data_IF_500771050216
#
_entry.id   IF_500771050216
#
_cell.length_a   1.000
_cell.length_b   1.000
_cell.length_c   1.000
_cell.angle_alpha   90.00
_cell.angle_beta   90.00
_cell.angle_gamma   90.00
#
_symmetry.space_group_name_H-M   'P 1'
#
loop_
_entity.id
_entity.type
_entity.pdbx_description
1 polymer ?
#
# COMPACT_ATOMS: atom_id res chain seq x y z
N UNK A 1 2.20 19.92 -12.31
CA UNK A 1 1.29 18.34 -11.90
C UNK A 1 2.69 17.29 -12.17
N UNK A 2 2.33 16.68 -10.65
CA UNK A 2 3.16 15.54 -10.23
C UNK A 2 3.17 14.78 -11.40
N UNK A 3 4.14 14.09 -12.00
CA UNK A 3 4.75 13.43 -13.42
C UNK A 3 4.27 11.94 -13.38
N UNK A 4 3.89 11.61 -11.76
CA UNK A 4 3.09 10.07 -12.15
C UNK A 4 1.30 10.17 -10.65
N UNK A 5 0.53 10.16 -11.62
CA UNK A 5 -0.70 9.79 -11.48
C UNK A 5 -1.14 8.99 -10.49
N UNK A 6 -0.19 8.35 -9.52
CA UNK A 6 -0.52 7.77 -8.60
C UNK A 6 -0.30 8.30 -7.32
N UNK A 7 -1.19 8.15 -6.24
CA UNK A 7 -1.05 8.53 -4.95
C UNK A 7 -0.91 7.56 -4.06
N UNK A 8 0.39 7.38 -3.08
CA UNK A 8 1.07 6.26 -2.00
C UNK A 8 0.00 6.07 -1.28
N UNK A 9 -0.10 5.13 -0.25
CA UNK A 9 -0.75 4.99 0.45
C UNK A 9 -0.24 3.84 1.21
N UNK A 10 0.56 3.93 2.11
CA UNK A 10 0.99 3.27 2.97
C UNK A 10 1.73 3.82 4.49
N UNK A 11 1.68 3.46 5.71
CA UNK A 11 1.60 4.29 7.00
C UNK A 11 3.63 4.58 6.81
N UNK A 12 3.14 5.90 6.93
CA UNK A 12 4.66 6.38 7.57
C UNK A 12 5.47 6.24 8.49
N UNK A 13 6.66 5.39 8.18
CA UNK A 13 7.89 5.16 9.36
C UNK A 13 8.10 6.25 10.23
N UNK A 14 8.44 6.47 11.28
CA UNK A 14 8.65 7.11 12.71
C UNK A 14 9.94 8.10 12.07
N UNK A 15 10.93 7.78 11.12
CA UNK A 15 11.58 8.67 10.68
C UNK A 15 11.51 8.95 9.79
N UNK A 16 10.50 9.26 9.34
CA UNK A 16 9.86 10.10 7.96
C UNK A 16 9.51 11.68 8.39
N UNK A 17 9.94 12.53 6.76
CA UNK A 17 10.11 13.89 7.21
C UNK A 17 9.60 14.05 6.23
N UNK A 18 9.20 15.44 6.05
CA UNK A 18 8.51 16.24 4.73
C UNK A 18 9.55 16.98 3.91
N UNK A 19 10.95 16.54 4.41
CA UNK A 19 12.13 16.68 3.07
C UNK A 19 12.30 15.81 2.16
N UNK A 20 11.65 16.24 1.64
CA UNK A 20 11.45 15.58 0.00
C UNK A 20 12.83 15.89 -0.66
N UNK A 21 13.97 15.23 -1.09
CA UNK A 21 14.72 14.90 -2.22
C UNK A 21 13.74 13.63 -3.22
N UNK A 22 12.94 13.76 -2.82
CA UNK A 22 11.59 12.84 -4.04
C UNK A 22 10.65 13.26 -4.06
N UNK A 23 9.30 12.93 -4.79
CA UNK A 23 8.32 12.76 -5.86
C UNK A 23 7.29 13.70 -4.74
N UNK A 24 6.65 14.95 -5.28
CA UNK A 24 5.84 15.71 -4.72
C UNK A 24 4.42 14.97 -4.24
N UNK A 25 4.37 13.60 -4.67
CA UNK A 25 2.94 12.88 -4.35
C UNK A 25 3.48 12.31 -3.21
N UNK A 26 4.56 12.23 -2.62
CA UNK A 26 5.00 11.36 -0.92
C UNK A 26 4.46 12.72 -0.14
N UNK A 27 4.75 14.02 -0.23
CA UNK A 27 4.79 15.19 0.51
C UNK A 27 3.00 15.38 0.54
N UNK A 28 2.76 14.99 -0.34
CA UNK A 28 0.84 14.99 -0.73
C UNK A 28 0.63 14.15 0.72
N UNK A 29 1.07 12.91 0.32
CA UNK A 29 0.33 12.00 1.37
C UNK A 29 0.99 12.12 2.74
N UNK A 30 1.53 12.81 2.82
CA UNK A 30 2.10 13.36 4.29
C UNK A 30 1.25 14.13 5.04
N UNK A 31 0.76 15.37 3.97
CA UNK A 31 0.00 15.99 4.51
C UNK A 31 -1.40 15.54 4.57
N UNK A 32 -1.92 14.80 3.85
CA UNK A 32 -3.35 13.95 4.01
C UNK A 32 -3.49 13.17 5.52
N UNK A 33 -1.99 12.64 5.49
CA UNK A 33 -1.88 12.03 7.07
C UNK A 33 -2.06 12.98 7.90
N UNK A 34 -1.36 14.13 8.21
CA UNK A 34 -1.42 14.89 9.27
C UNK A 34 -2.27 16.03 9.26
N UNK A 35 -3.28 16.34 8.45
CA UNK A 35 -4.46 16.89 8.31
C UNK A 35 -4.99 16.39 8.77
N UNK A 36 -5.85 15.13 8.65
CA UNK A 36 -6.74 14.30 9.55
C UNK A 36 -6.17 12.79 9.52
N UNK A 37 -5.38 12.60 10.49
CA UNK A 37 -4.96 11.50 11.04
C UNK A 37 -5.66 10.13 11.50
N UNK A 38 -6.89 10.65 12.08
CA UNK A 38 -8.23 9.54 12.51
C UNK A 38 -8.61 8.96 10.95
N UNK A 39 -8.89 9.53 10.62
CA UNK A 39 -9.81 9.40 9.21
C UNK A 39 -8.68 8.75 7.82
N UNK A 40 -7.87 9.00 8.02
CA UNK A 40 -6.54 8.73 7.37
C UNK A 40 -6.22 7.17 7.63
N UNK A 41 -5.68 7.16 9.11
CA UNK A 41 -5.92 5.50 9.15
C UNK A 41 -6.59 4.62 9.52
N UNK A 42 -8.21 5.34 9.38
CA UNK A 42 -9.65 4.27 9.79
C UNK A 42 -9.09 3.68 7.48
N UNK A 43 -9.47 4.50 6.77
CA UNK A 43 -8.99 4.25 5.36
C UNK A 43 -7.65 3.55 5.34
N UNK A 44 -6.42 3.54 5.84
CA UNK A 44 -5.39 2.53 5.68
C UNK A 44 -5.69 1.33 6.84
N UNK A 45 -6.48 1.03 7.55
CA UNK A 45 -6.63 -0.25 8.34
C UNK A 45 -7.34 -1.05 7.43
N UNK A 46 -8.15 -0.49 6.62
CA UNK A 46 -9.01 -1.39 5.69
C UNK A 46 -8.01 -2.27 4.54
N UNK A 47 -7.00 -1.42 3.96
CA UNK A 47 -6.11 -2.11 3.23
C UNK A 47 -5.34 -2.94 3.83
N UNK A 48 -4.65 -2.23 5.19
CA UNK A 48 -3.83 -3.18 5.88
C UNK A 48 -4.15 -4.41 6.57
N UNK A 49 -5.88 -4.79 6.48
CA UNK A 49 -6.24 -6.09 6.47
C UNK A 49 -6.37 -6.95 5.50
N UNK A 50 -6.72 -6.35 4.11
CA UNK A 50 -6.13 -7.05 2.72
C UNK A 50 -4.55 -7.62 2.96
N UNK A 51 -3.39 -6.64 2.77
CA UNK A 51 -2.32 -7.66 3.24
C UNK A 51 -1.79 -8.55 4.34
N UNK A 52 -2.58 -8.16 5.45
CA UNK A 52 -2.63 -8.65 6.50
C UNK A 52 -2.80 -10.28 6.04
N UNK A 53 -4.04 -10.30 5.25
CA UNK A 53 -4.89 -11.86 4.69
C UNK A 53 -3.95 -12.13 3.75
N UNK A 54 -3.57 -11.81 3.13
CA UNK A 54 -2.76 -12.21 1.74
C UNK A 54 -1.18 -13.13 2.00
N UNK A 55 -0.65 -12.03 3.25
CA UNK A 55 0.41 -12.56 3.67
C UNK A 55 0.44 -13.79 4.52
N UNK A 56 -0.90 -14.26 5.48
CA UNK A 56 -1.13 -15.25 5.94
C UNK A 56 -1.59 -16.52 4.86
N UNK A 57 -2.36 -16.31 3.77
CA UNK A 57 -2.51 -17.20 2.64
C UNK A 57 -1.23 -17.85 2.22
N UNK A 58 -0.52 -16.31 1.75
CA UNK A 58 0.97 -17.34 1.38
C UNK A 58 2.11 -17.97 2.25
N UNK A 59 2.00 -17.73 3.44
CA UNK A 59 2.80 -18.61 4.16
C UNK A 59 1.92 -19.90 4.69
N UNK A 60 0.39 -20.01 4.97
CA UNK A 60 -0.35 -20.97 5.39
C UNK A 60 -0.26 -22.01 3.65
N UNK A 61 -0.22 -21.83 2.84
CA UNK A 61 0.05 -22.14 1.43
C UNK A 61 1.00 -22.00 0.61
N UNK A 62 2.35 -22.53 0.85
CA UNK A 62 3.19 -22.31 0.04
C UNK A 62 3.09 -22.40 -1.58
N UNK A 63 2.04 -22.84 -2.01
CA UNK A 63 2.18 -23.48 -3.51
C UNK A 63 2.08 -22.17 -4.13
N UNK A 64 2.90 -22.39 -5.45
CA UNK A 64 2.59 -21.45 -6.39
C UNK A 64 1.32 -21.21 -7.05
N UNK A 65 1.07 -20.41 -7.61
CA UNK A 65 -0.11 -19.83 -8.06
C UNK A 65 0.25 -20.16 -9.28
N UNK A 66 -0.48 -21.08 -10.09
CA UNK A 66 -0.25 -21.34 -11.43
C UNK A 66 -1.37 -20.92 -12.66
N UNK A 67 -0.94 -20.59 -13.36
CA UNK A 67 -2.26 -20.60 -14.49
C UNK A 67 -2.73 -21.65 -14.73
N UNK A 68 -4.36 -21.98 -14.59
CA UNK A 68 -5.06 -22.68 -15.11
C UNK A 68 -4.93 -23.20 -16.87
N UNK A 69 -4.09 -24.46 -17.09
CA UNK A 69 -4.30 -24.27 -18.63
C UNK A 69 -5.21 -25.49 -19.20
N UNK A 70 -5.57 -25.38 -20.17
CA UNK A 70 -6.81 -26.23 -20.72
C UNK A 70 -6.22 -27.24 -20.51
N UNK A 71 -7.31 -28.71 -20.44
CA UNK A 71 -6.74 -30.07 -20.73
C UNK A 71 -6.10 -30.18 -22.26
N UNK A 72 -4.73 -30.24 -22.31
CA UNK A 72 -4.59 -31.07 -23.59
C UNK A 72 -5.43 -32.17 -24.53
N UNK A 73 -5.47 -32.07 -25.36
CA UNK A 73 -6.69 -33.16 -26.15
C UNK A 73 -5.51 -34.36 -26.17
#
# INVERSE_FOLDING_TARGET
>A
MDEYSIAPYFLPKTNATFSARGVASWKRMLYEFVDNTQTWLEGYHMRSKSESVNSMIKRKIPAKIRKKIPQRK
#
